data_IF_571403746093
#
_entry.id   IF_571403746093
#
_cell.length_a   1.000
_cell.length_b   1.000
_cell.length_c   1.000
_cell.angle_alpha   90.00
_cell.angle_beta   90.00
_cell.angle_gamma   90.00
#
_symmetry.space_group_name_H-M   'P 1'
#
loop_
_entity.id
_entity.type
_entity.pdbx_description
1 polymer ?
#
# COMPACT_ATOMS: atom_id res chain seq x y z
N UNK A 1 1.54 -17.59 4.62
CA UNK A 1 2.28 -17.34 3.52
C UNK A 1 3.50 -17.09 3.38
N UNK A 2 4.21 -16.29 4.09
CA UNK A 2 5.93 -16.00 4.07
C UNK A 2 6.40 -17.11 4.72
N UNK A 3 6.03 -17.39 5.97
CA UNK A 3 6.22 -19.00 6.61
C UNK A 3 6.68 -20.03 4.78
N UNK A 4 5.40 -20.04 4.56
CA UNK A 4 5.28 -21.17 3.24
C UNK A 4 6.53 -20.99 2.13
N UNK A 5 5.98 -19.62 1.90
CA UNK A 5 7.55 -19.24 0.62
C UNK A 5 8.75 -19.31 1.41
N UNK A 6 9.34 -19.07 2.68
CA UNK A 6 10.39 -19.49 3.03
C UNK A 6 10.84 -20.53 3.05
N UNK A 7 9.99 -21.81 3.39
CA UNK A 7 10.07 -23.10 3.48
C UNK A 7 10.41 -23.74 2.26
N UNK A 8 10.06 -22.84 0.98
CA UNK A 8 9.89 -23.55 -0.23
C UNK A 8 11.03 -23.26 -1.04
N UNK A 9 11.52 -21.79 -0.69
CA UNK A 9 12.72 -21.16 -1.69
C UNK A 9 14.06 -21.41 -0.79
N UNK A 10 13.73 -22.18 0.71
CA UNK A 10 15.26 -22.94 1.33
C UNK A 10 15.40 -24.08 0.54
N UNK A 11 14.09 -24.36 -0.16
CA UNK A 11 14.29 -26.53 -0.55
C UNK A 11 14.46 -26.43 -2.70
N UNK A 12 14.30 -25.19 -2.83
CA UNK A 12 15.32 -24.40 -4.22
C UNK A 12 16.68 -23.91 -4.45
N UNK A 13 17.43 -24.40 -4.73
CA UNK A 13 18.75 -24.07 -5.17
C UNK A 13 18.95 -22.69 -5.89
N UNK A 14 17.75 -22.31 -6.98
CA UNK A 14 17.85 -21.03 -7.55
C UNK A 14 17.67 -20.30 -7.62
N UNK A 15 18.01 -19.12 -6.85
CA UNK A 15 18.00 -18.02 -6.43
C UNK A 15 17.99 -17.05 -7.98
N UNK A 16 16.68 -16.06 -8.14
CA UNK A 16 16.83 -15.55 -9.39
C UNK A 16 18.18 -14.36 -9.03
N UNK A 17 18.80 -14.39 -10.36
CA UNK A 17 20.28 -12.95 -10.35
C UNK A 17 19.76 -12.07 -10.27
N UNK A 18 20.40 -10.82 -9.06
CA UNK A 18 20.26 -9.76 -9.00
C UNK A 18 19.63 -8.65 -9.76
N UNK A 19 20.32 -8.70 -10.99
CA UNK A 19 20.01 -7.75 -12.33
C UNK A 19 18.78 -8.45 -12.92
N UNK A 20 18.19 -9.57 -12.48
CA UNK A 20 16.82 -9.91 -13.03
C UNK A 20 15.93 -8.88 -12.58
N UNK A 21 15.73 -8.59 -11.15
CA UNK A 21 15.10 -8.44 -10.09
C UNK A 21 14.86 -6.59 -9.76
N UNK A 22 16.21 -6.13 -9.58
CA UNK A 22 16.65 -4.77 -9.50
C UNK A 22 16.76 -3.66 -10.76
N UNK A 23 17.31 -4.73 -11.79
CA UNK A 23 16.89 -3.61 -13.26
C UNK A 23 15.33 -3.72 -13.70
N UNK A 24 15.39 -2.54 -14.70
CA UNK A 24 14.29 -2.58 -15.14
C UNK A 24 14.01 -3.51 -16.26
N UNK A 25 14.74 -4.73 -16.29
CA UNK A 25 14.71 -6.13 -17.07
C UNK A 25 13.43 -6.82 -15.75
N UNK A 26 12.71 -6.33 -14.79
CA UNK A 26 11.98 -7.23 -14.07
C UNK A 26 10.50 -6.72 -15.04
N UNK A 27 10.30 -5.75 -15.13
CA UNK A 27 9.21 -5.28 -16.02
C UNK A 27 9.01 -6.43 -17.46
N UNK A 28 9.79 -7.19 -17.61
CA UNK A 28 9.73 -8.09 -19.26
C UNK A 28 9.31 -9.41 -18.71
N UNK A 29 9.21 -10.13 -17.48
CA UNK A 29 8.80 -11.04 -16.76
C UNK A 29 7.58 -10.96 -16.06
N UNK A 30 7.67 -9.83 -15.03
CA UNK A 30 7.07 -9.32 -14.43
C UNK A 30 5.57 -8.93 -15.18
N UNK A 31 5.25 -8.62 -16.07
CA UNK A 31 4.28 -7.77 -16.78
C UNK A 31 3.21 -9.26 -17.36
N UNK A 32 4.30 -10.22 -18.19
CA UNK A 32 3.62 -11.02 -18.82
C UNK A 32 3.09 -12.21 -17.93
N UNK A 33 3.71 -12.25 -16.39
CA UNK A 33 3.17 -13.40 -15.56
C UNK A 33 1.97 -12.62 -15.14
N UNK A 34 2.02 -11.42 -14.57
CA UNK A 34 0.67 -11.14 -13.99
C UNK A 34 -0.53 -10.75 -15.10
N UNK A 35 0.00 -10.54 -16.43
CA UNK A 35 -0.90 -10.68 -17.57
C UNK A 35 -1.88 -11.91 -17.92
N UNK A 36 -1.45 -12.95 -17.21
CA UNK A 36 -1.92 -14.29 -17.37
C UNK A 36 -3.40 -14.23 -16.59
N UNK A 37 -2.94 -14.71 -15.38
CA UNK A 37 -4.72 -14.44 -14.84
C UNK A 37 -5.39 -13.06 -14.41
N UNK A 38 -4.34 -12.06 -15.27
CA UNK A 38 -5.66 -10.78 -15.30
C UNK A 38 -6.53 -11.04 -16.42
N UNK A 39 -5.68 -11.71 -17.80
CA UNK A 39 -6.58 -12.29 -18.59
C UNK A 39 -7.96 -12.73 -18.61
N UNK A 40 -8.29 -13.71 -17.43
CA UNK A 40 -9.04 -14.31 -16.63
C UNK A 40 -9.87 -13.04 -16.00
N UNK A 41 -9.69 -12.03 -16.18
CA UNK A 41 -10.47 -10.71 -15.16
C UNK A 41 -11.46 -10.28 -16.08
N UNK A 42 -12.37 -9.65 -15.58
CA UNK A 42 -13.59 -8.32 -16.61
C UNK A 42 -14.15 -9.49 -17.88
N UNK A 43 -13.88 -10.79 -17.62
CA UNK A 43 -14.94 -11.37 -18.58
C UNK A 43 -16.33 -10.79 -18.58
N UNK A 44 -16.74 -10.81 -17.59
CA UNK A 44 -18.09 -10.67 -17.35
C UNK A 44 -18.98 -9.34 -17.07
N UNK A 45 -17.95 -8.23 -16.63
CA UNK A 45 -18.43 -7.16 -16.14
C UNK A 45 -16.95 -6.69 -16.55
N UNK A 46 -16.92 -5.84 -17.66
CA UNK A 46 -15.55 -5.24 -18.09
C UNK A 46 -15.03 -3.93 -16.76
N UNK A 47 -14.11 -4.56 -16.52
CA UNK A 47 -13.52 -3.44 -14.98
C UNK A 47 -11.78 -3.32 -15.30
N UNK A 48 -11.54 -2.21 -14.64
CA UNK A 48 -9.98 -1.34 -15.28
C UNK A 48 -9.64 -2.08 -14.05
N UNK A 49 -8.50 -3.11 -14.25
CA UNK A 49 -7.63 -3.53 -12.40
C UNK A 49 -8.40 -5.09 -12.49
N UNK A 50 -8.00 -5.69 -11.36
CA UNK A 50 -8.51 -6.90 -10.76
C UNK A 50 -9.46 -6.81 -10.79
N UNK A 51 -10.13 -8.32 -10.65
CA UNK A 51 -11.75 -8.05 -9.97
C UNK A 51 -11.64 -8.24 -8.63
N UNK A 52 -13.20 -7.99 -7.81
CA UNK A 52 -13.11 -8.02 -6.43
C UNK A 52 -13.83 -9.33 -6.07
N UNK A 53 -12.87 -10.12 -5.06
CA UNK A 53 -13.52 -11.07 -4.42
C UNK A 53 -14.40 -10.54 -3.37
N UNK A 54 -16.13 -10.58 -3.52
CA UNK A 54 -16.68 -10.61 -1.94
C UNK A 54 -16.82 -11.97 -1.63
N UNK A 55 -16.53 -12.81 -1.52
CA UNK A 55 -16.41 -14.14 -0.98
C UNK A 55 -15.60 -14.35 0.10
N UNK A 56 -15.88 -15.72 1.09
CA UNK A 56 -14.84 -15.93 2.19
C UNK A 56 -13.44 -16.77 0.73
N UNK A 57 -14.02 -17.44 -0.06
CA UNK A 57 -12.58 -17.99 -1.04
C UNK A 57 -12.47 -16.79 -2.28
N UNK A 58 -10.98 -16.26 -2.09
CA UNK A 58 -10.75 -15.65 -3.19
C UNK A 58 -10.80 -16.65 -4.47
N UNK A 59 -11.67 -16.03 -5.82
CA UNK A 59 -11.18 -16.72 -7.02
C UNK A 59 -9.82 -17.10 -7.38
N UNK A 60 -9.61 -18.08 -8.05
CA UNK A 60 -8.09 -18.92 -8.31
C UNK A 60 -7.16 -17.78 -9.14
N UNK A 61 -7.56 -16.82 -10.04
CA UNK A 61 -7.29 -16.38 -11.13
C UNK A 61 -6.91 -14.71 -10.07
N UNK A 62 -7.64 -14.17 -9.24
CA UNK A 62 -7.85 -13.08 -8.36
C UNK A 62 -6.62 -13.70 -7.06
N UNK A 63 -6.51 -15.21 -6.94
CA UNK A 63 -5.38 -14.90 -5.91
C UNK A 63 -4.21 -15.44 -6.54
N UNK A 64 -3.67 -16.18 -7.43
CA UNK A 64 -2.98 -16.04 -8.91
C UNK A 64 -1.92 -14.74 -8.97
N UNK A 65 -3.16 -13.84 -9.29
CA UNK A 65 -2.87 -12.12 -9.69
C UNK A 65 -1.99 -11.60 -8.50
N UNK A 66 -2.76 -11.67 -7.07
CA UNK A 66 -1.66 -10.82 -6.49
C UNK A 66 -0.76 -12.00 -5.44
N UNK A 67 -0.86 -12.99 -5.61
CA UNK A 67 0.37 -13.80 -5.77
C UNK A 67 1.65 -13.91 -6.46
N UNK A 68 1.41 -13.04 -7.53
CA UNK A 68 2.53 -12.70 -8.35
C UNK A 68 3.21 -11.40 -7.60
N UNK A 69 2.61 -10.58 -7.22
CA UNK A 69 3.21 -9.27 -6.61
C UNK A 69 3.66 -9.90 -4.98
N UNK A 70 3.18 -10.46 -4.72
CA UNK A 70 3.51 -11.30 -3.00
C UNK A 70 5.14 -11.90 -3.44
N UNK A 71 5.24 -12.85 -4.06
CA UNK A 71 6.29 -13.84 -4.36
C UNK A 71 7.38 -12.65 -4.66
N UNK A 72 6.88 -11.52 -5.70
CA UNK A 72 7.98 -10.88 -5.73
C UNK A 72 8.79 -9.54 -5.07
N UNK A 73 7.77 -9.60 -4.15
CA UNK A 73 7.86 -8.90 -2.64
C UNK A 73 8.87 -9.43 -1.96
N UNK A 74 8.61 -11.21 -2.37
CA UNK A 74 9.62 -11.94 -1.25
C UNK A 74 10.68 -12.47 -1.86
N UNK A 75 10.97 -12.22 -3.22
CA UNK A 75 12.00 -12.78 -3.95
C UNK A 75 13.00 -11.13 -3.46
N UNK A 76 12.26 -9.86 -4.03
CA UNK A 76 13.36 -8.95 -3.41
C UNK A 76 13.63 -8.72 -2.13
N UNK A 77 12.88 -9.03 -0.61
CA UNK A 77 13.13 -9.18 0.32
C UNK A 77 14.67 -9.57 0.41
N UNK A 78 14.93 -10.96 -0.45
CA UNK A 78 16.58 -11.91 -0.48
C UNK A 78 17.70 -10.85 -1.07
N UNK A 79 17.33 -9.60 -1.72
CA UNK A 79 18.40 -8.57 -3.19
C UNK A 79 18.70 -7.42 -2.10
N UNK A 80 19.93 -6.96 -0.96
CA UNK A 80 20.04 -6.00 -0.61
C UNK A 80 19.83 -4.88 -2.05
N UNK A 81 18.89 -3.60 -1.73
CA UNK A 81 18.66 -3.05 -2.49
C UNK A 81 19.68 -1.36 -1.98
N UNK A 82 20.70 -0.90 -1.75
CA UNK A 82 20.70 -0.21 -0.57
C UNK A 82 21.01 1.09 -1.71
N UNK A 83 21.17 1.45 -2.91
CA UNK A 83 21.04 2.46 -3.86
C UNK A 83 19.00 2.28 -3.65
N UNK A 84 18.31 1.66 -4.07
CA UNK A 84 16.95 1.49 -4.30
C UNK A 84 16.81 1.61 -5.56
N UNK A 85 17.53 1.03 -6.32
CA UNK A 85 17.44 0.55 -7.94
C UNK A 85 15.51 0.74 -8.03
N UNK A 86 14.83 -0.39 -7.25
CA UNK A 86 13.56 -0.30 -7.40
C UNK A 86 12.94 0.82 -7.30
N UNK A 87 12.34 0.86 -8.04
CA UNK A 87 11.48 3.10 -8.36
C UNK A 87 12.20 3.91 -7.93
N UNK A 88 14.17 3.76 -8.61
CA UNK A 88 14.71 5.01 -8.93
C UNK A 88 14.41 5.64 -9.94
N UNK A 89 13.11 5.77 -11.00
CA UNK A 89 12.69 6.12 -11.89
C UNK A 89 11.38 6.47 -11.82
N UNK A 90 10.76 6.40 -10.28
CA UNK A 90 9.46 7.17 -9.73
C UNK A 90 8.48 8.31 -10.05
N UNK A 91 9.67 8.99 -11.22
CA UNK A 91 9.24 10.80 -11.33
C UNK A 91 9.22 10.52 -12.77
N UNK A 92 9.11 9.29 -13.58
CA UNK A 92 9.05 9.06 -14.83
C UNK A 92 8.07 8.07 -14.76
N UNK A 93 8.06 6.72 -14.09
CA UNK A 93 6.97 6.09 -14.21
C UNK A 93 5.39 6.30 -13.12
N UNK A 94 5.56 7.34 -12.42
CA UNK A 94 4.39 7.47 -12.09
C UNK A 94 3.48 8.44 -13.07
N UNK A 95 4.29 9.68 -13.39
CA UNK A 95 3.62 10.48 -14.67
C UNK A 95 2.94 9.08 -15.64
N UNK A 96 4.03 8.42 -16.45
CA UNK A 96 3.36 7.18 -17.37
C UNK A 96 2.70 6.72 -17.08
N UNK A 97 2.37 6.45 -15.87
CA UNK A 97 1.38 5.53 -15.53
C UNK A 97 0.37 5.75 -15.37
N UNK A 98 0.05 6.87 -14.84
CA UNK A 98 -1.62 8.05 -14.63
C UNK A 98 -1.65 8.48 -16.00
N UNK A 99 -0.76 9.28 -16.83
CA UNK A 99 -1.16 10.38 -18.14
C UNK A 99 -1.39 9.72 -19.24
N UNK A 100 -0.72 8.34 -19.16
CA UNK A 100 -0.77 7.46 -20.28
C UNK A 100 -1.10 6.45 -20.55
N UNK A 101 -0.62 4.81 -19.50
CA UNK A 101 -1.25 4.27 -19.68
C UNK A 101 -2.35 3.72 -18.76
N UNK A 102 -2.70 4.54 -18.01
CA UNK A 102 -4.04 4.81 -17.38
C UNK A 102 -5.40 4.99 -18.15
N UNK A 103 -5.36 6.29 -18.88
CA UNK A 103 -5.98 6.80 -19.91
C UNK A 103 -6.37 5.77 -20.83
N UNK A 104 -5.13 5.28 -21.76
CA UNK A 104 -5.39 4.42 -22.47
C UNK A 104 -5.91 3.47 -22.22
N UNK A 105 -5.27 2.19 -21.48
CA UNK A 105 -6.10 1.43 -20.28
C UNK A 105 -7.39 1.18 -20.73
N UNK A 106 -8.07 2.22 -19.11
CA UNK A 106 -9.25 2.27 -19.15
C UNK A 106 -10.11 3.01 -20.52
N UNK A 107 -9.68 3.19 -21.42
CA UNK A 107 -10.21 3.23 -23.11
C UNK A 107 -10.38 1.83 -23.75
N UNK A 108 -9.26 0.99 -23.84
CA UNK A 108 -9.34 0.52 -24.23
C UNK A 108 -10.46 -1.10 -23.79
N UNK A 109 -10.70 -0.93 -22.27
CA UNK A 109 -11.06 -1.96 -21.39
C UNK A 109 -13.02 -1.45 -21.13
N UNK A 110 -13.52 -0.40 -21.17
CA UNK A 110 -14.57 0.42 -20.80
C UNK A 110 -15.05 1.12 -22.07
N UNK A 111 -14.51 1.06 -23.36
CA UNK A 111 -14.80 1.59 -24.47
C UNK A 111 -15.74 2.70 -23.99
N UNK A 112 -15.28 3.85 -23.68
CA UNK A 112 -16.06 5.13 -23.23
C UNK A 112 -16.46 5.98 -24.91
N UNK A 113 -15.52 6.02 -25.20
CA UNK A 113 -15.27 6.87 -26.88
C UNK A 113 -14.47 7.95 -26.07
N UNK A 114 -13.31 7.91 -25.34
CA UNK A 114 -12.94 9.02 -25.26
C UNK A 114 -11.54 9.91 -25.82
N UNK A 115 -11.03 8.36 -26.31
CA UNK A 115 -9.48 8.45 -27.07
C UNK A 115 -10.14 7.83 -28.54
N UNK A 116 -9.76 7.78 -29.57
CA UNK A 116 -9.88 7.43 -30.58
C UNK A 116 -8.60 5.91 -30.74
N UNK A 117 -9.25 5.00 -30.73
CA UNK A 117 -8.25 3.97 -30.45
C UNK A 117 -8.59 2.88 -31.59
N UNK A 118 -9.13 3.17 -32.97
CA UNK A 118 -9.78 2.15 -34.05
C UNK A 118 -8.32 1.54 -34.58
N UNK A 119 -7.00 1.90 -35.02
CA UNK A 119 -6.05 1.77 -34.88
C UNK A 119 -5.53 0.34 -34.32
N UNK A 120 -6.17 -0.21 -32.69
CA UNK A 120 -5.97 -1.41 -32.22
C UNK A 120 -7.32 -2.00 -32.80
N UNK A 121 -6.89 -2.57 -34.02
CA UNK A 121 -8.02 -4.31 -34.34
C UNK A 121 -8.52 -4.59 -33.14
N UNK A 122 -9.71 -5.18 -33.21
CA UNK A 122 -10.80 -6.07 -32.45
C UNK A 122 -9.74 -6.91 -31.88
N UNK A 123 -9.03 -8.04 -32.55
CA UNK A 123 -8.76 -8.81 -31.78
C UNK A 123 -7.56 -8.86 -30.53
N UNK A 124 -7.13 -7.73 -30.84
CA UNK A 124 -5.48 -7.21 -30.31
C UNK A 124 -6.12 -6.43 -29.06
N UNK A 125 -7.67 -5.71 -29.66
CA UNK A 125 -7.88 -4.75 -28.38
C UNK A 125 -7.86 -5.75 -26.62
N UNK A 126 -8.24 -6.64 -26.49
CA UNK A 126 -8.28 -7.10 -25.31
C UNK A 126 -6.83 -7.28 -24.91
N UNK A 127 -5.72 -8.00 -25.60
CA UNK A 127 -4.61 -8.10 -25.58
C UNK A 127 -4.01 -7.03 -25.14
N UNK A 128 -4.03 -5.66 -25.70
CA UNK A 128 -3.21 -4.68 -24.91
C UNK A 128 -3.97 -3.82 -24.03
N UNK A 129 -5.18 -4.38 -23.67
CA UNK A 129 -5.63 -3.99 -22.36
C UNK A 129 -5.27 -4.47 -21.35
N UNK A 130 -5.34 -6.01 -21.29
CA UNK A 130 -4.84 -6.32 -20.23
C UNK A 130 -3.27 -6.47 -19.75
N UNK A 131 -2.64 -5.95 -21.15
CA UNK A 131 -0.65 -5.47 -20.46
C UNK A 131 -0.93 -4.35 -20.45
N UNK A 132 -1.80 -3.21 -20.77
CA UNK A 132 -2.05 -2.06 -19.48
C UNK A 132 -1.86 -1.87 -18.88
N UNK A 133 -3.44 -2.61 -18.17
CA UNK A 133 -3.88 -3.16 -16.82
C UNK A 133 -2.59 -3.52 -15.98
N UNK A 134 -1.71 -4.19 -16.70
CA UNK A 134 -0.29 -5.46 -15.89
C UNK A 134 0.78 -4.48 -15.30
N UNK A 135 1.04 -3.37 -16.88
CA UNK A 135 1.98 -2.67 -17.01
C UNK A 135 1.39 -1.18 -15.93
N UNK A 136 0.67 -0.90 -15.57
CA UNK A 136 -0.18 0.37 -14.68
C UNK A 136 -0.06 -0.27 -13.65
N UNK A 137 -0.48 -1.55 -13.08
CA UNK A 137 -0.33 -1.85 -11.74
C UNK A 137 1.12 -2.09 -11.04
N UNK A 138 2.26 -2.15 -11.97
CA UNK A 138 3.95 -2.96 -11.70
C UNK A 138 4.28 -1.21 -11.63
N UNK A 139 3.63 -0.26 -12.49
CA UNK A 139 4.37 1.17 -12.45
C UNK A 139 4.17 1.84 -11.47
N UNK A 140 3.24 2.00 -11.03
CA UNK A 140 2.06 2.02 -10.05
C UNK A 140 2.88 1.83 -8.72
N UNK A 141 2.77 0.30 -8.33
CA UNK A 141 3.75 -0.51 -6.88
C UNK A 141 5.12 -0.05 -7.23
N UNK A 142 5.94 0.25 -8.51
CA UNK A 142 7.17 0.51 -8.34
C UNK A 142 7.30 2.02 -7.69
N UNK A 143 6.74 2.73 -8.78
CA UNK A 143 6.76 4.13 -8.47
C UNK A 143 6.48 4.79 -7.10
N UNK A 144 5.81 4.19 -6.87
CA UNK A 144 4.89 4.40 -4.81
C UNK A 144 5.89 4.13 -4.08
N UNK A 145 6.40 2.96 -4.04
CA UNK A 145 7.95 2.51 -3.61
C UNK A 145 9.46 3.43 -3.67
N UNK A 146 9.33 3.96 -4.73
CA UNK A 146 10.42 4.76 -5.28
C UNK A 146 10.17 6.33 -5.01
N UNK A 147 8.85 6.93 -4.82
CA UNK A 147 8.24 8.50 -4.33
C UNK A 147 8.72 7.84 -2.89
N UNK A 148 7.57 7.15 -2.26
CA UNK A 148 7.71 7.07 -0.77
C UNK A 148 9.23 6.89 -0.12
N UNK A 149 10.26 6.53 -0.70
CA UNK A 149 11.83 6.64 -0.48
C UNK A 149 12.67 7.90 -0.29
N UNK A 150 12.35 8.52 -1.41
CA UNK A 150 12.69 10.16 -1.67
C UNK A 150 11.36 10.73 -1.35
N UNK A 151 10.45 10.64 -0.76
CA UNK A 151 9.68 12.18 -0.30
C UNK A 151 9.56 12.10 1.46
N UNK A 152 9.36 10.52 1.56
CA UNK A 152 9.66 10.39 2.95
C UNK A 152 10.89 9.15 3.83
N UNK A 153 11.76 9.83 3.65
CA UNK A 153 13.18 9.03 3.83
C UNK A 153 13.59 9.38 5.26
N UNK A 154 12.27 10.71 6.23
CA UNK A 154 12.84 10.69 7.53
C UNK A 154 11.75 10.40 8.18
N UNK A 155 12.13 9.71 9.78
CA UNK A 155 11.45 9.57 10.78
C UNK A 155 10.36 10.48 11.09
N UNK A 156 9.20 9.95 10.99
CA UNK A 156 7.67 10.75 11.37
C UNK A 156 7.32 10.06 12.40
N UNK A 157 7.02 10.82 12.88
CA UNK A 157 5.26 10.27 14.16
C UNK A 157 4.69 10.40 13.20
N UNK A 158 4.15 10.95 12.39
CA UNK A 158 2.59 11.32 11.95
C UNK A 158 2.85 10.08 10.77
N UNK A 159 3.36 10.03 9.97
CA UNK A 159 3.73 9.00 8.53
C UNK A 159 3.50 7.67 9.80
N UNK A 160 4.39 7.36 10.65
CA UNK A 160 3.98 5.84 11.43
C UNK A 160 2.55 5.92 12.05
N UNK A 161 1.87 6.80 12.16
CA UNK A 161 0.68 6.24 12.95
C UNK A 161 -0.14 6.14 11.47
N UNK A 162 -0.06 6.95 10.53
CA UNK A 162 -0.40 6.57 9.00
C UNK A 162 -0.70 5.32 8.53
N UNK A 163 0.19 5.15 8.64
CA UNK A 163 0.55 3.34 8.44
C UNK A 163 0.26 2.45 9.18
N UNK A 164 0.08 2.79 10.68
CA UNK A 164 -0.65 2.08 11.51
C UNK A 164 -1.89 1.75 11.54
N UNK A 165 -2.26 2.72 11.19
CA UNK A 165 -3.88 3.27 11.48
C UNK A 165 -4.54 2.26 9.94
N UNK A 166 -3.55 2.30 9.18
CA UNK A 166 -4.28 1.99 7.26
C UNK A 166 -4.50 0.70 7.21
N UNK A 167 -4.08 -0.50 8.24
CA UNK A 167 -4.64 -1.90 8.27
C UNK A 167 -6.17 -1.74 9.02
N UNK A 168 -6.52 -1.08 10.12
CA UNK A 168 -7.68 -1.12 10.71
C UNK A 168 -8.25 -0.24 9.84
N UNK A 169 -8.67 0.68 9.31
CA UNK A 169 -9.18 1.42 8.14
C UNK A 169 -9.35 0.84 7.12
N UNK A 170 -8.39 -0.28 6.29
CA UNK A 170 -9.18 -1.40 5.65
C UNK A 170 -10.01 -2.17 6.03
N UNK A 171 -9.96 -2.49 7.27
CA UNK A 171 -11.20 -3.42 7.69
C UNK A 171 -12.22 -2.81 8.25
N UNK A 172 -12.41 -1.97 8.35
CA UNK A 172 -13.87 -1.11 8.79
C UNK A 172 -14.27 -0.20 7.86
N UNK A 173 -13.69 0.47 6.81
CA UNK A 173 -14.09 1.52 5.79
C UNK A 173 -15.46 0.80 5.25
N UNK A 174 -15.23 -0.21 4.60
CA UNK A 174 -16.33 -0.44 3.58
C UNK A 174 -17.94 -0.69 4.45
N UNK A 175 -18.28 -1.48 5.67
CA UNK A 175 -19.40 -1.07 6.17
C UNK A 175 -19.36 0.31 6.57
N UNK A 176 -18.92 0.85 7.31
CA UNK A 176 -18.79 2.68 6.91
C UNK A 176 -18.94 3.61 5.76
N UNK A 177 -18.61 3.23 4.64
CA UNK A 177 -18.96 3.40 3.27
C UNK A 177 -20.61 3.34 3.16
N UNK A 178 -20.68 2.02 3.33
CA UNK A 178 -22.34 1.66 3.23
C UNK A 178 -23.41 2.50 4.26
N UNK A 179 -22.96 2.74 5.47
CA UNK A 179 -23.65 3.51 6.02
C UNK A 179 -23.86 4.90 5.89
N UNK A 180 -22.75 5.48 5.50
CA UNK A 180 -22.88 6.90 5.18
C UNK A 180 -23.05 7.13 4.39
N UNK A 181 -23.17 6.27 2.98
CA UNK A 181 -23.61 6.33 1.53
C UNK A 181 -25.45 6.27 2.04
N UNK A 182 -25.97 5.69 2.68
CA UNK A 182 -27.41 4.99 3.06
C UNK A 182 -28.00 6.49 3.59
N UNK A 183 -27.23 7.14 4.71
CA UNK A 183 -27.81 8.53 4.94
C UNK A 183 -27.39 9.69 3.65
N UNK A 184 -26.84 10.21 3.15
CA UNK A 184 -25.95 10.82 2.11
C UNK A 184 -27.04 10.56 0.55
N UNK A 185 -27.29 9.39 0.46
CA UNK A 185 -27.41 9.00 -1.03
C UNK A 185 -28.98 9.78 -1.37
N UNK A 186 -29.78 10.35 -0.26
CA UNK A 186 -31.19 11.71 -0.66
C UNK A 186 -30.83 12.54 -1.15
N UNK A 187 -29.31 12.78 -0.45
CA UNK A 187 -29.28 14.69 -0.56
C UNK A 187 -28.77 15.44 -2.35
N UNK A 188 -29.44 16.15 -2.25
CA UNK A 188 -29.49 17.02 -3.99
C UNK A 188 -27.86 17.44 -3.59
N UNK A 189 -27.19 17.05 -3.34
CA UNK A 189 -25.57 17.15 -3.68
C UNK A 189 -25.09 16.91 -5.25
N UNK A 190 -24.11 17.74 -5.77
CA UNK A 190 -23.58 17.31 -7.10
C UNK A 190 -22.56 16.32 -6.44
N UNK A 191 -22.14 15.14 -7.56
CA UNK A 191 -21.59 13.93 -7.19
C UNK A 191 -20.26 14.23 -6.32
N UNK A 192 -19.64 15.10 -7.28
CA UNK A 192 -18.30 15.23 -6.43
C UNK A 192 -18.46 15.53 -5.00
N UNK A 193 -19.18 16.10 -4.44
CA UNK A 193 -19.33 16.40 -3.10
C UNK A 193 -20.01 15.60 -2.33
N UNK A 194 -20.55 14.57 -2.26
CA UNK A 194 -21.39 13.63 -2.42
C UNK A 194 -20.02 12.26 -2.02
N UNK A 195 -19.06 12.09 -3.18
CA UNK A 195 -17.89 11.69 -2.77
C UNK A 195 -17.08 12.07 -1.65
N UNK A 196 -16.30 13.17 -1.59
CA UNK A 196 -16.09 13.68 -0.76
C UNK A 196 -16.19 14.31 0.17
N UNK A 197 -17.45 13.99 0.59
CA UNK A 197 -18.03 14.11 1.87
C UNK A 197 -18.18 12.46 2.56
N UNK A 198 -18.48 11.38 1.75
CA UNK A 198 -18.33 9.81 2.24
C UNK A 198 -17.02 9.93 2.60
N UNK A 199 -16.07 9.90 1.84
CA UNK A 199 -14.13 9.94 2.06
C UNK A 199 -13.84 10.65 3.33
N UNK A 200 -14.49 11.91 3.34
CA UNK A 200 -13.91 12.26 4.66
C UNK A 200 -14.51 11.67 5.33
N UNK A 201 -15.94 11.77 6.12
CA UNK A 201 -16.31 11.38 7.23
C UNK A 201 -16.07 9.46 7.56
N UNK A 202 -15.53 8.76 6.62
CA UNK A 202 -15.47 7.46 6.38
C UNK A 202 -13.87 7.60 7.37
N UNK A 203 -13.35 8.38 6.69
CA UNK A 203 -11.46 8.08 7.31
C UNK A 203 -11.72 8.91 8.49
N UNK A 204 -12.44 9.67 8.79
CA UNK A 204 -12.51 10.63 10.20
C UNK A 204 -13.19 9.60 11.39
N UNK A 205 -14.13 8.57 10.76
CA UNK A 205 -14.62 7.72 11.80
C UNK A 205 -13.36 6.53 11.91
N UNK A 206 -12.93 6.06 10.91
CA UNK A 206 -12.25 5.02 10.85
C UNK A 206 -10.75 5.30 11.59
N UNK A 207 -10.43 6.72 11.61
CA UNK A 207 -9.34 7.20 12.46
C UNK A 207 -9.89 7.34 13.70
N UNK A 208 -10.76 7.56 14.21
CA UNK A 208 -11.54 7.87 15.85
C UNK A 208 -11.95 6.66 16.33
N UNK A 209 -11.98 5.52 15.48
CA UNK A 209 -11.88 4.33 15.86
C UNK A 209 -10.68 3.34 15.96
N UNK A 210 -10.00 3.84 15.60
CA UNK A 210 -8.36 3.08 15.94
C UNK A 210 -8.03 3.93 17.05
N UNK A 211 -7.98 5.17 17.21
CA UNK A 211 -7.75 6.03 18.23
C UNK A 211 -8.33 5.56 19.26
N UNK A 212 -9.48 5.25 19.67
CA UNK A 212 -9.66 4.74 20.78
C UNK A 212 -10.32 2.80 21.47
N UNK A 213 -10.52 2.24 19.76
CA UNK A 213 -11.13 0.99 20.52
C UNK A 213 -10.23 0.20 20.26
N UNK A 214 -8.46 0.69 19.34
CA UNK A 214 -7.81 -0.46 18.87
C UNK A 214 -6.43 -0.17 19.08
N UNK A 215 -5.99 0.97 19.16
CA UNK A 215 -4.34 1.40 19.45
C UNK A 215 -3.89 0.91 20.80
N UNK A 216 -4.62 0.64 21.69
CA UNK A 216 -3.62 0.03 22.84
C UNK A 216 -4.64 -1.15 22.86
N UNK A 217 -5.16 -1.83 22.40
CA UNK A 217 -6.13 -3.13 22.91
C UNK A 217 -5.39 -4.11 22.55
N UNK A 218 -6.14 -5.23 22.92
CA UNK A 218 -5.41 -6.50 22.25
C UNK A 218 -6.13 -6.18 20.91
N UNK A 219 -6.69 -6.16 20.35
CA UNK A 219 -6.93 -6.03 18.73
C UNK A 219 -5.54 -5.01 18.15
N UNK A 220 -5.70 -4.07 18.47
CA UNK A 220 -4.25 -3.40 18.07
C UNK A 220 -2.98 -4.41 18.10
N UNK A 221 -2.82 -4.87 19.32
CA UNK A 221 -1.69 -5.95 19.90
C UNK A 221 -1.40 -6.99 18.67
N UNK A 222 -2.39 -7.92 18.49
CA UNK A 222 -2.89 -8.83 17.48
C UNK A 222 -2.96 -8.17 15.85
N UNK A 223 -2.78 -7.53 15.32
CA UNK A 223 -2.78 -6.81 14.02
C UNK A 223 -1.82 -5.84 13.50
N UNK A 224 -1.05 -5.60 14.79
CA UNK A 224 -0.14 -4.50 14.29
C UNK A 224 1.17 -4.66 14.91
N UNK A 225 1.09 -5.39 16.04
CA UNK A 225 1.92 -5.96 17.02
C UNK A 225 1.81 -4.88 18.43
N UNK A 226 2.91 -6.14 19.64
CA UNK A 226 2.47 -5.00 20.59
C UNK A 226 3.12 -3.44 20.79
N UNK A 227 2.91 -2.66 21.31
CA UNK A 227 3.38 -1.02 21.58
C UNK A 227 3.18 -0.87 22.64
N UNK A 228 4.32 -0.63 23.06
CA UNK A 228 4.71 0.50 24.39
C UNK A 228 4.91 1.65 24.37
N UNK A 229 3.76 2.00 25.16
CA UNK A 229 3.63 3.68 25.15
C UNK A 229 5.08 4.46 25.39
N UNK A 230 5.11 5.53 24.27
CA UNK A 230 6.60 6.05 25.39
C UNK A 230 6.81 6.38 26.88
N UNK A 231 7.58 6.16 27.51
CA UNK A 231 7.71 6.36 29.17
C UNK A 231 8.17 7.38 28.71
N UNK A 232 7.88 8.12 29.47
CA UNK A 232 7.96 9.57 29.52
C UNK A 232 9.39 9.39 31.08
N UNK A 233 10.39 9.32 30.78
CA UNK A 233 11.57 9.56 31.33
C UNK A 233 11.51 10.75 32.01
N UNK A 234 11.07 10.37 33.21
CA UNK A 234 10.90 11.30 34.71
C UNK A 234 11.67 11.46 35.52
N UNK A 235 13.17 10.68 34.72
CA UNK A 235 14.09 10.18 35.85
C UNK A 235 15.25 11.24 35.61
N UNK A 236 15.62 12.32 34.76
CA UNK A 236 16.62 13.11 34.15
C UNK A 236 16.68 14.32 35.27
N UNK A 237 15.25 14.89 36.49
CA UNK A 237 15.34 15.88 37.12
C UNK A 237 15.87 15.79 38.82
N UNK A 238 15.28 14.67 39.02
CA UNK A 238 16.08 14.35 40.32
C UNK A 238 17.09 14.27 40.87
N UNK A 239 18.41 14.12 40.47
CA UNK A 239 19.71 13.89 40.85
C UNK A 239 20.50 15.18 40.84
N UNK A 240 20.06 15.93 40.75
CA UNK A 240 21.13 17.13 40.89
C UNK A 240 20.04 18.46 42.77
N UNK A 241 19.99 17.64 43.33
CA UNK A 241 20.19 17.95 44.77
C UNK A 241 21.43 17.72 45.37
N UNK A 242 23.16 19.02 45.63
CA UNK A 242 23.71 18.63 45.90
C UNK A 242 23.50 18.90 47.90
N UNK A 243 23.33 17.87 48.31
CA UNK A 243 23.34 17.14 49.76
C UNK A 243 24.87 17.77 49.96
N UNK A 244 25.13 18.74 50.50
CA UNK A 244 26.61 19.29 51.05
C UNK A 244 26.21 19.89 52.56
N UNK A 245 26.08 19.80 53.56
CA UNK A 245 27.02 19.64 54.79
C UNK A 245 26.75 21.69 55.34
N UNK A 246 25.43 21.49 56.11
CA UNK A 246 25.67 22.52 57.40
C UNK A 246 26.63 22.36 57.77
N UNK A 247 27.69 22.99 58.08
CA UNK A 247 27.88 22.87 59.03
C UNK A 247 28.94 24.33 60.08
N UNK A 248 28.17 24.70 61.35
CA UNK A 248 27.89 25.88 62.04
C UNK A 248 28.71 24.98 63.21
N UNK A 249 28.82 26.39 63.52
CA UNK A 249 30.24 26.51 64.77
C UNK A 249 31.55 26.91 65.13
N UNK A 250 32.27 27.53 65.59
CA UNK A 250 32.05 28.31 66.10
C UNK A 250 33.75 29.20 65.59
N UNK A 251 34.12 30.65 66.76
CA UNK A 251 35.79 31.11 66.76
C UNK A 251 35.91 31.13 67.96
N UNK A 252 37.44 31.10 67.97
CA UNK A 252 38.52 31.41 69.13
C UNK A 252 39.74 31.58 68.73
N UNK A 253 40.29 32.83 68.72
CA UNK A 253 42.06 32.75 69.11
C UNK A 253 42.94 32.62 68.18
#
# INVERSE_FOLDING_TARGET
AFCIYALVIDSIPWKLPSWVVLSPVRYVWLIPATMLPQAAMGLLYPSFGPDTSAGLLPMPWVLAYYGIFFMFGAIYFDHPDPRGQVGRWWWLTLPVALLAVFPLGYELTMQRGLIDVEWVGTSNRRWLAVFLQATYAWFMTFGAIGMFRSLFSFESKIMRYVSDSSYWLYLVHLPLIVLVQFVICSWLLPSSLKLFLICTITIALSLLSYHFCVRYTFIGTLLNGPRRRPQVVVDAILIDEPSGEAETVSPQE
#
